data_IF_802548836803
#
_entry.id   IF_802548836803
#
_cell.length_a   1.000
_cell.length_b   1.000
_cell.length_c   1.000
_cell.angle_alpha   90.00
_cell.angle_beta   90.00
_cell.angle_gamma   90.00
#
_symmetry.space_group_name_H-M   'P 1'
#
loop_
_entity.id
_entity.type
_entity.pdbx_description
1 polymer ?
#
# COMPACT_ATOMS: atom_id res chain seq x y z
N UNK A 1 11.37 -11.17 -16.39
CA UNK A 1 11.81 -9.87 -15.25
C UNK A 1 9.84 -9.50 -14.94
N UNK A 2 9.46 -9.65 -14.44
CA UNK A 2 8.11 -8.42 -14.39
C UNK A 2 8.34 -7.38 -14.04
N UNK A 3 7.79 -6.11 -14.97
CA UNK A 3 7.81 -4.87 -14.59
C UNK A 3 7.53 -4.20 -13.28
N UNK A 4 7.93 -3.79 -12.33
CA UNK A 4 7.56 -3.08 -11.35
C UNK A 4 6.52 -1.45 -11.25
N UNK A 5 5.41 -1.66 -11.55
CA UNK A 5 5.03 -0.31 -11.62
C UNK A 5 4.57 0.31 -10.90
N UNK A 6 4.37 -0.17 -9.58
CA UNK A 6 4.53 0.74 -8.17
C UNK A 6 4.79 -0.19 -6.98
N UNK A 7 5.75 0.61 -6.41
CA UNK A 7 6.42 -0.18 -4.78
C UNK A 7 6.53 0.89 -4.04
N UNK A 8 6.51 0.68 -3.06
CA UNK A 8 6.71 1.38 -1.54
C UNK A 8 7.16 0.32 -0.54
N UNK A 9 8.31 0.81 0.26
CA UNK A 9 8.63 0.01 1.51
C UNK A 9 8.32 0.75 2.69
N UNK A 10 7.80 -0.10 3.84
CA UNK A 10 7.47 0.47 5.00
C UNK A 10 6.97 1.72 5.53
N UNK A 11 6.45 2.17 4.63
CA UNK A 11 5.01 3.53 4.67
C UNK A 11 4.59 3.51 5.21
N UNK A 12 4.80 4.86 6.36
CA UNK A 12 3.77 4.81 8.06
C UNK A 12 3.18 6.41 7.46
N UNK A 13 1.97 6.33 7.76
CA UNK A 13 1.39 7.29 7.59
C UNK A 13 0.41 7.86 8.24
N UNK A 14 -0.04 9.43 9.09
CA UNK A 14 -0.56 9.79 10.25
C UNK A 14 -1.74 10.68 9.63
N UNK A 15 -2.72 10.44 10.52
CA UNK A 15 -3.74 11.35 10.02
C UNK A 15 -4.15 12.19 11.26
N UNK A 16 -3.76 12.94 11.82
CA UNK A 16 -3.89 13.95 12.74
C UNK A 16 -3.14 12.94 14.28
N UNK A 17 -3.49 12.79 15.17
CA UNK A 17 -2.74 11.65 16.46
C UNK A 17 -2.90 10.03 15.93
N UNK A 18 -3.72 9.55 14.83
CA UNK A 18 -3.91 8.20 14.42
C UNK A 18 -3.05 7.76 13.54
N UNK A 19 -2.44 7.14 13.72
CA UNK A 19 -1.76 6.03 12.62
C UNK A 19 -2.42 5.39 11.86
N UNK A 20 -2.14 5.74 10.54
CA UNK A 20 -3.55 5.37 9.43
C UNK A 20 -2.26 4.25 8.93
N UNK A 21 -1.19 4.00 8.59
CA UNK A 21 -0.53 2.86 8.09
C UNK A 21 0.71 2.90 9.08
N UNK A 22 0.85 1.93 8.94
CA UNK A 22 2.25 0.83 10.21
C UNK A 22 3.03 0.12 9.31
N UNK A 23 4.33 0.85 8.94
CA UNK A 23 5.48 -0.16 8.42
C UNK A 23 4.40 -0.71 6.90
N UNK A 24 3.32 -0.38 6.30
CA UNK A 24 2.90 -1.03 5.27
C UNK A 24 4.03 -0.98 3.91
N UNK A 25 3.90 -2.22 3.22
CA UNK A 25 5.03 -2.60 2.25
C UNK A 25 3.78 -3.20 1.06
N UNK A 26 3.98 -2.33 -0.32
CA UNK A 26 3.15 -2.72 -1.26
C UNK A 26 3.91 -3.05 -2.29
N UNK A 27 4.01 -4.26 -3.59
CA UNK A 27 4.58 -4.50 -4.61
C UNK A 27 3.23 -4.27 -5.92
N UNK A 28 3.48 -3.96 -7.03
CA UNK A 28 2.50 -3.85 -8.08
C UNK A 28 3.12 -3.67 -9.45
N UNK A 29 3.45 -5.28 -10.32
CA UNK A 29 3.83 -5.86 -11.30
C UNK A 29 2.68 -5.06 -12.23
N UNK A 30 3.12 -4.75 -13.70
CA UNK A 30 2.82 -4.76 -14.89
C UNK A 30 1.95 -6.02 -15.22
N UNK A 31 0.43 -5.44 -15.29
CA UNK A 31 -0.62 -6.46 -15.75
C UNK A 31 -1.55 -6.91 -14.22
N UNK A 32 -0.75 -6.56 -13.00
CA UNK A 32 -1.53 -6.43 -11.89
C UNK A 32 -2.85 -6.11 -11.62
N UNK A 33 -4.11 -6.66 -10.92
CA UNK A 33 -5.03 -5.42 -10.38
C UNK A 33 -4.84 -5.72 -9.09
N UNK A 34 -4.45 -4.65 -8.53
CA UNK A 34 -4.46 -4.61 -6.86
C UNK A 34 -5.23 -3.78 -6.51
N UNK A 35 -6.59 -4.29 -5.63
CA UNK A 35 -7.33 -3.27 -4.85
C UNK A 35 -7.35 -3.39 -3.04
N UNK A 36 -7.21 -1.93 -2.39
CA UNK A 36 -7.99 -1.60 -1.54
C UNK A 36 -8.93 -1.96 -0.66
N UNK A 37 -9.06 -3.00 0.35
CA UNK A 37 -10.60 -3.06 0.67
C UNK A 37 -10.14 -2.85 2.43
N UNK A 38 -11.36 -2.16 2.98
CA UNK A 38 -11.33 -1.94 4.23
C UNK A 38 -12.90 -2.47 4.93
N UNK A 39 -12.55 -3.11 5.86
CA UNK A 39 -13.48 -4.04 6.82
C UNK A 39 -14.82 -2.90 7.81
N UNK A 40 -14.42 -1.86 8.15
CA UNK A 40 -15.00 -1.08 8.18
C UNK A 40 -15.37 0.40 7.57
N UNK A 41 -16.81 0.44 7.00
CA UNK A 41 -17.52 1.58 6.47
C UNK A 41 -17.88 2.55 7.28
#
# INVERSE_FOLDING_TARGET
>A
MEKVMLSFDKVSAHYGKIQALHEVSLHINQGEIVTLIDWNA
#
